data_IF_339984839818
#
_entry.id   IF_339984839818
#
_cell.length_a   1.000
_cell.length_b   1.000
_cell.length_c   1.000
_cell.angle_alpha   90.00
_cell.angle_beta   90.00
_cell.angle_gamma   90.00
#
_symmetry.space_group_name_H-M   'P 1'
#
loop_
_entity.id
_entity.type
_entity.pdbx_description
1 polymer ?
#
# COMPACT_ATOMS: atom_id res chain seq x y z
N UNK A 1 -47.81 4.25 6.79
CA UNK A 1 -46.73 3.93 5.58
C UNK A 1 -45.41 4.13 5.74
N UNK A 2 -44.92 2.72 5.76
CA UNK A 2 -43.15 2.95 5.88
C UNK A 2 -42.40 3.93 5.03
N UNK A 3 -42.16 5.01 5.60
CA UNK A 3 -41.97 5.59 4.27
C UNK A 3 -40.75 5.76 4.40
N UNK A 4 -39.87 4.86 5.29
CA UNK A 4 -38.08 4.78 5.19
C UNK A 4 -37.61 3.70 4.38
N UNK A 5 -37.94 5.13 3.51
CA UNK A 5 -36.30 4.34 2.41
C UNK A 5 -34.95 4.25 3.21
N UNK A 6 -34.74 3.23 4.09
CA UNK A 6 -33.51 3.11 4.03
C UNK A 6 -32.65 2.70 3.00
N UNK A 7 -31.91 3.53 2.32
CA UNK A 7 -30.95 4.27 1.34
C UNK A 7 -29.41 3.64 2.24
N UNK A 8 -28.94 2.17 1.94
CA UNK A 8 -27.77 1.86 2.53
C UNK A 8 -26.89 2.83 1.61
N UNK A 9 -26.55 3.91 1.77
CA UNK A 9 -25.37 4.19 0.87
C UNK A 9 -24.06 3.91 1.30
N UNK A 10 -23.94 2.87 0.96
CA UNK A 10 -22.23 2.65 0.56
C UNK A 10 -21.49 3.68 0.29
N UNK A 11 -21.26 4.56 1.17
CA UNK A 11 -19.95 5.32 0.85
C UNK A 11 -18.67 4.47 0.62
N UNK A 12 -19.19 5.20 -0.58
CA UNK A 12 -17.63 4.74 -0.91
C UNK A 12 -16.32 5.99 -1.11
N UNK A 13 -15.83 5.47 -0.05
CA UNK A 13 -14.84 6.07 0.37
C UNK A 13 -13.24 6.21 -0.75
N UNK A 14 -12.68 7.30 -1.24
CA UNK A 14 -11.80 7.47 -2.01
C UNK A 14 -10.50 6.74 -1.03
N UNK A 15 -9.78 6.39 -1.78
CA UNK A 15 -8.67 5.12 -0.78
C UNK A 15 -7.64 5.43 -1.72
N UNK A 16 -7.29 5.46 -2.97
CA UNK A 16 -6.52 5.51 -4.15
C UNK A 16 -6.83 6.43 -5.17
N UNK A 17 -5.30 6.46 -5.66
CA UNK A 17 -5.68 7.34 -7.07
C UNK A 17 -5.47 6.39 -8.29
N UNK A 18 -6.18 6.41 -9.17
CA UNK A 18 -6.03 5.67 -10.09
C UNK A 18 -5.91 6.02 -11.51
N UNK A 19 -5.12 5.88 -12.58
CA UNK A 19 -4.56 5.81 -14.07
C UNK A 19 -5.64 5.53 -14.92
N UNK A 20 -6.59 5.83 -15.83
CA UNK A 20 -7.31 4.57 -16.71
C UNK A 20 -7.82 5.36 -17.62
N UNK A 21 -7.28 4.88 -19.04
CA UNK A 21 -6.92 6.01 -20.30
C UNK A 21 -6.57 7.08 -20.29
N UNK A 22 -5.97 7.27 -19.28
CA UNK A 22 -5.37 8.82 -19.45
C UNK A 22 -5.55 9.73 -18.54
N UNK A 23 -6.49 9.49 -17.53
CA UNK A 23 -7.63 10.10 -16.66
C UNK A 23 -7.43 10.04 -14.97
N UNK A 24 -7.07 10.61 -14.34
CA UNK A 24 -6.97 10.23 -12.76
C UNK A 24 -8.07 9.90 -12.31
N UNK A 25 -8.53 9.08 -11.83
CA UNK A 25 -9.74 8.52 -10.84
C UNK A 25 -9.67 8.25 -9.78
N UNK A 26 -10.57 8.89 -8.72
CA UNK A 26 -10.38 8.22 -7.28
C UNK A 26 -10.92 6.50 -7.39
N UNK A 27 -10.18 5.87 -6.27
CA UNK A 27 -10.51 4.37 -6.14
C UNK A 27 -10.91 4.25 -4.89
N UNK A 28 -11.59 2.89 -4.72
CA UNK A 28 -11.76 2.28 -3.76
C UNK A 28 -11.00 1.43 -3.18
N UNK A 29 -11.15 1.37 -1.59
CA UNK A 29 -10.02 -0.30 -1.17
C UNK A 29 -9.83 -1.50 -1.78
N UNK A 30 -10.93 -1.23 -3.04
CA UNK A 30 -10.38 -2.63 -3.33
C UNK A 30 -9.83 -2.57 -5.08
N UNK A 31 -9.70 -0.98 -5.16
CA UNK A 31 -8.86 -0.30 -6.38
C UNK A 31 -9.63 0.18 -7.50
N UNK A 32 -11.19 0.18 -7.39
CA UNK A 32 -12.35 -0.03 -8.38
C UNK A 32 -12.68 1.40 -8.32
N UNK A 33 -12.17 1.95 -9.96
CA UNK A 33 -12.21 3.40 -10.31
C UNK A 33 -13.96 3.88 -9.79
N UNK A 34 -13.92 4.90 -8.75
CA UNK A 34 -15.45 5.60 -8.47
C UNK A 34 -15.63 6.75 -9.35
N UNK A 35 -14.29 8.02 -9.39
CA UNK A 35 -14.68 9.08 -10.04
C UNK A 35 -14.09 10.11 -11.00
N UNK A 36 -13.85 10.76 -11.42
CA UNK A 36 -12.42 11.15 -11.75
C UNK A 36 -12.08 12.43 -10.66
N UNK A 37 -10.58 12.87 -10.67
CA UNK A 37 -10.34 13.93 -9.63
C UNK A 37 -10.62 14.64 -10.49
N UNK A 38 -11.39 15.86 -9.15
CA UNK A 38 -11.48 17.39 -9.86
C UNK A 38 -10.85 18.29 -8.92
N UNK A 39 -10.12 19.21 -9.62
CA UNK A 39 -9.08 19.85 -9.24
C UNK A 39 -9.81 20.72 -7.99
N UNK A 40 -10.91 20.69 -7.66
CA UNK A 40 -11.56 21.60 -6.56
C UNK A 40 -11.59 20.83 -5.09
N UNK A 41 -11.94 19.57 -5.39
CA UNK A 41 -12.05 18.48 -4.42
C UNK A 41 -10.56 17.97 -4.14
N UNK A 42 -9.32 18.03 -4.38
CA UNK A 42 -8.37 17.60 -4.40
C UNK A 42 -8.02 16.74 -3.26
N UNK A 43 -8.18 15.33 -2.91
CA UNK A 43 -7.20 14.46 -1.67
C UNK A 43 -6.06 13.86 -2.09
N UNK A 44 -5.02 14.15 -1.32
CA UNK A 44 -3.90 13.56 -1.65
C UNK A 44 -4.22 12.20 -0.56
N UNK A 45 -3.84 10.88 -2.42
CA UNK A 45 -4.35 9.32 -2.19
C UNK A 45 -3.09 8.97 -2.20
N UNK A 46 -2.37 7.64 -1.61
CA UNK A 46 -1.17 7.06 -2.71
C UNK A 46 -2.01 7.15 -3.90
N UNK A 47 -1.05 6.64 -5.16
CA UNK A 47 -1.65 6.14 -6.26
C UNK A 47 -1.30 4.95 -6.06
N UNK A 48 -2.32 4.01 -7.01
CA UNK A 48 -2.32 2.33 -7.00
C UNK A 48 -2.33 2.20 -8.44
N UNK A 49 -1.38 1.44 -8.40
CA UNK A 49 -1.10 0.53 -10.30
C UNK A 49 -1.19 -0.68 -10.15
N UNK A 50 -1.46 -1.24 -10.64
CA UNK A 50 -2.11 -2.94 -10.80
C UNK A 50 -1.34 -3.07 -12.10
N UNK A 51 -0.34 -4.20 -12.13
CA UNK A 51 0.38 -4.62 -13.04
C UNK A 51 -0.71 -5.45 -13.79
N UNK A 52 0.19 -5.85 -15.33
CA UNK A 52 -0.71 -7.28 -16.30
C UNK A 52 -0.25 -8.54 -15.43
N UNK A 53 -1.32 -9.70 -14.92
CA UNK A 53 -0.97 -10.75 -14.18
C UNK A 53 -1.33 -10.24 -12.90
N UNK A 54 -1.36 -9.53 -12.12
CA UNK A 54 -1.61 -9.29 -11.04
C UNK A 54 -3.10 -8.80 -10.72
N UNK A 55 -4.20 -9.28 -11.18
CA UNK A 55 -5.51 -8.85 -11.06
C UNK A 55 -5.75 -9.72 -10.03
N UNK A 56 -5.86 -10.54 -9.91
CA UNK A 56 -6.47 -11.59 -8.65
C UNK A 56 -5.69 -11.10 -7.63
N UNK A 57 -4.22 -10.63 -7.01
CA UNK A 57 -3.47 -10.56 -5.69
C UNK A 57 -3.85 -8.48 -6.03
N UNK A 58 -5.10 -8.32 -6.80
CA UNK A 58 -5.86 -6.62 -5.78
C UNK A 58 -7.04 -7.30 -4.70
N UNK A 59 -7.31 -8.42 -4.65
CA UNK A 59 -8.48 -8.70 -3.80
C UNK A 59 -7.42 -8.90 -2.49
N UNK A 60 -5.79 -8.42 -1.81
CA UNK A 60 -5.53 -8.15 -0.69
C UNK A 60 -5.57 -6.80 -0.44
N UNK A 61 -5.83 -5.53 -1.62
CA UNK A 61 -5.61 -4.44 -1.00
C UNK A 61 -6.45 -4.16 0.15
N UNK A 62 -8.14 -4.49 0.25
CA UNK A 62 -8.81 -4.35 1.50
C UNK A 62 -8.16 -4.88 2.94
N UNK A 63 -7.54 -6.05 2.57
CA UNK A 63 -6.98 -6.96 3.70
C UNK A 63 -5.77 -6.01 4.03
N UNK A 64 -4.43 -5.44 3.58
CA UNK A 64 -3.43 -4.61 3.66
C UNK A 64 -4.05 -3.03 3.82
N UNK A 65 -5.03 -2.59 3.71
CA UNK A 65 -5.47 -1.04 4.40
C UNK A 65 -5.83 -1.34 6.09
N UNK A 66 -6.55 -2.55 5.72
CA UNK A 66 -7.85 -3.03 7.49
C UNK A 66 -6.08 -3.34 8.31
N UNK A 67 -4.97 -4.06 7.79
CA UNK A 67 -3.76 -4.28 8.80
C UNK A 67 -3.07 -3.04 9.30
N UNK A 68 -2.63 -2.07 7.45
CA UNK A 68 -2.41 -1.01 8.23
C UNK A 68 -2.81 0.19 9.11
N UNK A 69 -4.59 0.00 8.76
CA UNK A 69 -5.32 0.80 10.26
C UNK A 69 -4.52 0.47 11.28
N UNK A 70 -4.46 -0.99 11.93
CA UNK A 70 -4.81 -2.01 12.83
C UNK A 70 -3.36 -1.65 13.44
N UNK A 71 -2.64 -0.97 12.44
CA UNK A 71 -0.95 -0.88 13.31
C UNK A 71 -0.20 -2.01 12.93
N UNK A 72 -0.76 -3.00 12.22
CA UNK A 72 0.25 -3.95 11.88
C UNK A 72 1.79 -3.96 11.08
N UNK A 73 1.62 -2.45 10.71
CA UNK A 73 2.86 -2.14 10.58
C UNK A 73 3.07 -0.73 11.28
N UNK A 74 4.55 -0.41 11.62
CA UNK A 74 5.00 0.79 11.83
C UNK A 74 5.31 1.60 10.68
N UNK A 75 4.12 1.97 10.39
CA UNK A 75 3.59 2.85 8.58
C UNK A 75 2.60 3.48 8.79
N UNK A 76 2.65 5.30 8.89
CA UNK A 76 1.41 6.08 8.71
C UNK A 76 0.56 6.10 7.16
N UNK A 77 -0.47 5.54 7.05
CA UNK A 77 -1.42 5.51 5.80
C UNK A 77 -0.79 6.67 4.80
N UNK A 78 -0.80 7.70 5.78
CA UNK A 78 -0.61 9.08 5.02
C UNK A 78 1.36 9.15 4.24
N UNK A 79 2.31 8.15 5.09
CA UNK A 79 3.29 7.98 4.24
C UNK A 79 3.33 7.69 2.69
N UNK A 80 2.48 6.30 2.49
CA UNK A 80 2.52 6.25 1.29
C UNK A 80 2.57 6.27 -0.17
N UNK A 81 3.25 6.75 -0.96
CA UNK A 81 3.31 7.87 -1.89
C UNK A 81 2.02 6.86 -3.09
N UNK A 82 2.80 5.26 -3.16
CA UNK A 82 2.26 4.83 -4.27
C UNK A 82 1.95 3.35 -3.14
N UNK A 83 1.31 2.18 -4.39
CA UNK A 83 1.14 1.28 -4.06
C UNK A 83 1.03 0.27 -5.45
N UNK A 84 2.32 -0.66 -5.79
CA UNK A 84 2.11 -1.35 -6.80
C UNK A 84 1.45 -2.83 -6.51
N UNK A 85 0.38 -3.38 -7.62
CA UNK A 85 -0.01 -4.97 -7.34
C UNK A 85 0.82 -5.95 -8.27
N UNK A 86 2.02 -6.16 -8.21
CA UNK A 86 3.04 -7.08 -9.11
C UNK A 86 2.58 -8.43 -8.82
N UNK A 87 2.72 -9.02 -10.45
CA UNK A 87 2.83 -10.88 -10.35
C UNK A 87 4.16 -11.24 -9.11
N UNK A 88 5.16 -10.47 -9.85
CA UNK A 88 6.36 -11.31 -8.99
C UNK A 88 7.12 -10.32 -7.68
N UNK A 89 6.40 -9.50 -6.99
CA UNK A 89 6.69 -8.62 -5.95
C UNK A 89 5.44 -8.50 -4.89
N UNK A 90 4.08 -9.21 -5.03
CA UNK A 90 3.16 -9.31 -4.53
C UNK A 90 2.70 -6.87 -4.27
N UNK A 91 1.92 -6.67 -3.17
CA UNK A 91 2.42 -5.30 -2.53
C UNK A 91 3.32 -5.24 -2.46
N UNK A 92 3.56 -4.33 -3.18
CA UNK A 92 4.51 -3.20 -3.21
C UNK A 92 4.17 -1.81 -2.61
N UNK A 93 4.87 -1.21 -1.73
CA UNK A 93 4.88 0.10 -1.31
C UNK A 93 6.19 1.26 -1.08
N UNK A 94 5.55 2.37 -1.59
CA UNK A 94 6.79 3.23 -1.61
C UNK A 94 6.21 4.61 -0.74
N UNK A 95 7.63 4.40 0.12
CA UNK A 95 7.84 5.44 1.11
C UNK A 95 8.17 6.70 0.82
N UNK A 96 7.69 7.83 -0.12
CA UNK A 96 8.70 8.80 -0.55
C UNK A 96 9.84 9.31 0.55
N UNK A 97 9.17 10.17 1.53
CA UNK A 97 10.02 10.40 2.39
C UNK A 97 11.11 10.29 3.49
N UNK A 98 11.03 8.75 3.06
CA UNK A 98 12.15 7.67 3.46
C UNK A 98 12.66 6.72 2.69
N UNK A 99 12.51 7.37 1.35
CA UNK A 99 13.17 6.73 -0.10
C UNK A 99 12.91 5.32 0.30
N UNK A 100 12.16 4.26 0.66
CA UNK A 100 11.88 3.08 1.06
C UNK A 100 10.71 2.44 0.25
N UNK A 101 11.18 1.08 0.21
CA UNK A 101 9.98 0.59 -0.61
C UNK A 101 10.06 -0.95 -0.12
N UNK A 102 8.60 -1.38 0.56
CA UNK A 102 8.49 -2.50 0.80
C UNK A 102 7.73 -3.33 -0.07
N UNK A 103 7.98 -5.32 0.28
CA UNK A 103 7.12 -5.96 -0.78
C UNK A 103 7.00 -6.63 0.03
N UNK A 104 5.90 -6.91 -0.26
CA UNK A 104 5.12 -8.16 0.95
C UNK A 104 4.02 -9.15 -0.46
N UNK A 105 5.10 -10.23 -0.24
CA UNK A 105 4.67 -11.61 -0.92
C UNK A 105 2.96 -11.99 -0.63
N UNK A 106 2.09 -12.35 -1.60
CA UNK A 106 0.78 -12.67 -1.30
C UNK A 106 0.52 -13.72 -0.83
N UNK A 107 1.56 -14.55 -1.19
CA UNK A 107 1.73 -15.97 -0.80
C UNK A 107 1.97 -16.23 0.77
N UNK A 108 1.39 -16.87 1.40
CA UNK A 108 1.51 -16.65 3.06
C UNK A 108 1.39 -15.12 3.83
N UNK A 109 0.25 -14.50 2.86
CA UNK A 109 0.43 -13.30 3.41
C UNK A 109 0.36 -12.97 5.24
N UNK A 110 0.17 -13.08 5.66
CA UNK A 110 -0.29 -13.28 7.05
C UNK A 110 1.42 -12.93 7.87
N UNK A 111 2.02 -13.89 7.54
CA UNK A 111 3.49 -14.30 7.51
C UNK A 111 4.44 -13.31 7.20
N UNK A 112 4.07 -13.00 5.86
CA UNK A 112 4.71 -12.19 5.43
C UNK A 112 4.98 -10.48 6.13
N UNK A 113 3.88 -10.44 6.08
CA UNK A 113 3.11 -9.06 6.60
C UNK A 113 3.85 -9.00 8.14
N UNK A 114 3.85 -10.00 9.00
CA UNK A 114 4.32 -10.27 10.18
C UNK A 114 5.75 -9.88 10.49
N UNK A 115 6.49 -10.64 9.43
CA UNK A 115 8.04 -10.48 9.20
C UNK A 115 8.59 -8.92 9.07
N UNK A 116 7.67 -8.49 7.93
CA UNK A 116 8.15 -6.92 7.78
C UNK A 116 8.11 -6.06 8.84
N UNK A 117 6.87 -6.15 9.61
CA UNK A 117 6.45 -5.63 10.70
C UNK A 117 7.90 -5.48 11.70
N UNK A 118 8.17 -6.94 12.07
CA UNK A 118 9.20 -7.11 13.12
C UNK A 118 10.88 -6.53 12.58
N UNK A 119 10.69 -6.99 10.96
CA UNK A 119 12.49 -6.30 10.89
C UNK A 119 12.23 -4.81 11.07
N UNK A 120 11.35 -4.53 10.44
CA UNK A 120 10.90 -2.35 10.37
C UNK A 120 11.39 -2.10 11.91
N UNK A 121 10.50 -2.52 13.03
CA UNK A 121 10.75 -2.50 14.21
C UNK A 121 11.91 -2.55 14.97
N UNK A 122 12.54 -3.64 14.30
CA UNK A 122 14.08 -4.00 15.46
C UNK A 122 15.05 -2.75 14.51
N UNK A 123 15.08 -2.81 13.06
CA UNK A 123 15.89 -1.89 12.14
C UNK A 123 15.42 0.03 13.18
N UNK A 124 13.96 0.23 13.31
CA UNK A 124 13.87 1.40 13.91
C UNK A 124 14.55 0.98 15.44
N UNK A 125 14.84 0.52 16.41
CA UNK A 125 15.19 0.34 17.65
C UNK A 125 16.64 0.00 17.40
N UNK A 126 17.20 0.11 16.50
CA UNK A 126 18.30 0.04 15.79
C UNK A 126 19.15 1.35 15.19
N UNK A 127 18.03 1.96 15.24
CA UNK A 127 18.21 3.40 14.22
C UNK A 127 18.91 3.42 13.00
N UNK A 128 18.73 2.14 12.34
CA UNK A 128 19.21 2.05 11.11
C UNK A 128 18.18 2.12 9.79
N UNK A 129 17.00 2.65 10.42
CA UNK A 129 16.21 2.47 9.01
C UNK A 129 16.39 3.46 7.89
N UNK A 130 16.75 4.86 8.33
CA UNK A 130 17.43 5.79 7.41
C UNK A 130 18.09 4.98 6.60
N UNK A 131 19.02 4.22 6.59
CA UNK A 131 20.14 3.61 5.40
C UNK A 131 19.59 2.53 4.75
N UNK A 132 17.57 2.26 4.90
CA UNK A 132 17.37 0.56 4.34
C UNK A 132 17.03 1.44 3.46
N UNK A 133 16.47 0.63 2.00
CA UNK A 133 16.01 1.10 0.60
C UNK A 133 15.17 0.33 0.57
N UNK A 134 15.28 -0.79 0.77
CA UNK A 134 13.95 -2.31 0.35
C UNK A 134 14.28 -2.50 1.98
N UNK A 135 12.85 -3.26 1.99
CA UNK A 135 12.82 -4.82 2.87
C UNK A 135 11.24 -5.61 2.17
N UNK A 136 11.90 -6.36 1.94
CA UNK A 136 11.23 -7.65 0.82
C UNK A 136 11.11 -8.82 1.88
N UNK A 137 9.75 -9.39 2.03
CA UNK A 137 9.16 -10.73 2.68
C UNK A 137 8.55 -11.56 1.36
N UNK A 138 9.51 -12.61 1.55
CA UNK A 138 8.99 -13.57 0.44
C UNK A 138 9.12 -14.96 0.79
N UNK A 139 8.75 -15.88 0.49
CA UNK A 139 9.26 -17.34 1.11
C UNK A 139 9.33 -17.84 2.22
N UNK A 140 8.83 -17.02 3.15
CA UNK A 140 9.52 -17.39 4.72
C UNK A 140 10.58 -16.47 4.85
N UNK A 141 11.86 -15.90 3.71
CA UNK A 141 12.52 -14.54 4.39
C UNK A 141 12.56 -13.48 4.23
N UNK A 142 13.08 -12.61 5.06
CA UNK A 142 13.24 -11.59 4.42
C UNK A 142 14.41 -10.54 4.18
N UNK A 143 14.35 -9.55 3.29
CA UNK A 143 15.35 -9.38 2.58
C UNK A 143 15.61 -7.83 2.22
N UNK A 144 16.90 -7.07 3.34
CA UNK A 144 17.39 -5.71 3.81
C UNK A 144 18.16 -5.92 2.25
N UNK A 145 17.90 -4.38 1.87
CA UNK A 145 18.47 -3.67 0.78
C UNK A 145 19.00 -2.42 1.62
N UNK A 146 19.95 -2.18 1.60
CA UNK A 146 20.92 -0.94 2.04
C UNK A 146 21.40 0.14 1.48
N UNK A 147 21.52 1.03 1.68
CA UNK A 147 21.93 2.51 0.77
C UNK A 147 23.10 1.95 0.74
N UNK A 148 23.41 2.21 -0.32
CA UNK A 148 25.36 2.30 -0.12
C UNK A 148 25.94 3.83 0.01
N UNK A 149 27.06 3.03 1.15
CA UNK A 149 27.66 4.27 1.70
C UNK A 149 28.34 4.84 0.45
N UNK A 150 28.30 6.84 0.39
CA UNK A 150 28.13 7.55 -0.34
C UNK A 150 30.23 7.82 -0.03
N UNK A 151 30.88 6.64 -0.71
CA UNK A 151 32.46 6.95 -0.81
C UNK A 151 32.65 8.74 -1.17
N UNK A 152 32.28 9.38 -0.37
CA UNK A 152 33.28 10.45 -0.76
C UNK A 152 34.85 10.79 -0.80
#
# INVERSE_FOLDING_TARGET
>A
LPDRFVIKIKERMPTFWVHKDGVLYYANESGEAIAPVESRNFLSLPTLTVETGAEDDVAYLPRFMKDLHAGSLPVEAGAIASITVSPARGIEIYLEDREMRLSIATDDWAGNLARIGLTLGDLARRHELKNVREVRSVNGSVWVTLSQPMRG
#
